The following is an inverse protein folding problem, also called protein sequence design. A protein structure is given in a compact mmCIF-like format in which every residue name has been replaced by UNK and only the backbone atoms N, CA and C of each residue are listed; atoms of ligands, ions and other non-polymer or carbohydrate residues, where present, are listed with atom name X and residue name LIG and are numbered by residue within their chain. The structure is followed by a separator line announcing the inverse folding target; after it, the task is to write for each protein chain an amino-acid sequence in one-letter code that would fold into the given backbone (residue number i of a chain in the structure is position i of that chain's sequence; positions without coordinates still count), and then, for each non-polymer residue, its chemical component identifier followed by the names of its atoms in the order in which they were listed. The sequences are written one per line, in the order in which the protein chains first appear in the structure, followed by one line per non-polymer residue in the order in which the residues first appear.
data_IF_028207462296
#
_entry.id   IF_028207462296
#
_cell.length_a   1.000
_cell.length_b   1.000
_cell.length_c   1.000
_cell.angle_alpha   90.00
_cell.angle_beta   90.00
_cell.angle_gamma   90.00
#
_symmetry.space_group_name_H-M   'P 1'
#
loop_
_entity.id
_entity.type
_entity.pdbx_description
1 polymer ?
#
# COMPACT_ATOMS: atom_id res chain seq x y z
N UNK A 1 -25.44 -60.75 -27.53
CA UNK A 1 -26.02 -58.73 -28.24
C UNK A 1 -24.04 -58.26 -27.63
N UNK A 2 -23.16 -57.99 -27.81
CA UNK A 2 -22.20 -57.39 -27.96
C UNK A 2 -22.11 -55.79 -27.48
N UNK A 3 -21.98 -55.57 -25.95
CA UNK A 3 -21.93 -53.56 -25.76
C UNK A 3 -20.77 -53.33 -26.28
N UNK A 4 -20.58 -52.67 -26.75
CA UNK A 4 -19.63 -51.44 -27.27
C UNK A 4 -19.43 -50.41 -26.50
N UNK A 5 -18.54 -50.68 -25.55
CA UNK A 5 -18.12 -49.36 -24.71
C UNK A 5 -17.93 -48.42 -25.80
N UNK A 6 -18.67 -46.92 -25.83
CA UNK A 6 -18.32 -45.50 -26.47
C UNK A 6 -16.96 -45.31 -25.34
N UNK A 7 -15.62 -45.61 -26.66
CA UNK A 7 -14.70 -44.23 -25.42
C UNK A 7 -15.11 -42.95 -25.85
N UNK A 8 -15.35 -42.23 -24.43
CA UNK A 8 -15.22 -41.11 -24.50
C UNK A 8 -14.06 -39.64 -24.31
N UNK A 9 -14.40 -39.26 -25.67
CA UNK A 9 -12.79 -38.38 -26.08
C UNK A 9 -12.84 -37.17 -24.42
N UNK A 10 -11.30 -37.10 -24.28
CA UNK A 10 -11.01 -36.19 -23.30
C UNK A 10 -11.09 -34.69 -23.72
N UNK A 11 -12.59 -34.19 -23.53
CA UNK A 11 -12.58 -32.98 -23.59
C UNK A 11 -12.62 -31.66 -22.66
N UNK A 12 -11.28 -32.18 -21.74
CA UNK A 12 -11.06 -31.80 -19.94
C UNK A 12 -10.29 -30.73 -20.09
N UNK A 13 -8.81 -31.20 -21.30
CA UNK A 13 -7.79 -30.35 -21.37
C UNK A 13 -7.87 -28.78 -21.64
N UNK A 14 -8.17 -29.04 -23.04
CA UNK A 14 -8.54 -27.70 -23.93
C UNK A 14 -9.83 -26.94 -23.41
N UNK A 15 -10.65 -27.35 -22.55
CA UNK A 15 -11.79 -25.93 -21.78
C UNK A 15 -11.04 -25.53 -20.42
N UNK A 16 -9.78 -26.41 -19.78
CA UNK A 16 -9.29 -26.13 -18.99
C UNK A 16 -8.29 -24.91 -19.16
N UNK A 17 -7.57 -24.67 -20.20
CA UNK A 17 -6.71 -23.67 -20.83
C UNK A 17 -7.80 -22.70 -21.29
N UNK A 18 -8.55 -22.64 -22.09
CA UNK A 18 -9.46 -21.97 -22.22
C UNK A 18 -10.29 -20.54 -21.14
N UNK A 19 -11.06 -21.28 -19.83
CA UNK A 19 -10.95 -20.78 -18.57
C UNK A 19 -9.63 -19.99 -18.17
N UNK A 20 -8.64 -20.84 -18.36
CA UNK A 20 -7.42 -19.79 -17.25
C UNK A 20 -7.45 -18.70 -18.33
N UNK A 21 -6.84 -18.95 -19.65
CA UNK A 21 -7.04 -17.73 -20.44
C UNK A 21 -7.88 -16.76 -20.31
N UNK A 22 -9.06 -17.14 -20.00
CA UNK A 22 -10.23 -16.30 -19.89
C UNK A 22 -10.14 -15.43 -18.61
N UNK A 23 -9.81 -16.05 -17.72
CA UNK A 23 -9.16 -15.42 -16.01
C UNK A 23 -8.10 -14.53 -16.42
N UNK A 24 -7.00 -14.65 -17.03
CA UNK A 24 -6.26 -13.70 -17.24
C UNK A 24 -6.08 -12.23 -18.07
N UNK A 25 -7.24 -12.63 -18.82
CA UNK A 25 -7.67 -11.64 -19.72
C UNK A 25 -8.57 -10.65 -18.87
N UNK A 26 -9.41 -11.24 -18.42
CA UNK A 26 -10.14 -10.72 -17.41
C UNK A 26 -9.37 -10.02 -16.11
N UNK A 27 -8.44 -10.40 -15.60
CA UNK A 27 -7.61 -9.57 -14.47
C UNK A 27 -6.99 -8.43 -15.03
N UNK A 28 -6.02 -8.76 -15.95
CA UNK A 28 -5.21 -7.42 -17.10
C UNK A 28 -6.17 -6.68 -17.38
N UNK A 29 -7.53 -6.62 -17.90
CA UNK A 29 -8.66 -5.80 -18.39
C UNK A 29 -9.27 -5.35 -16.95
N UNK A 30 -8.94 -5.72 -15.94
CA UNK A 30 -8.98 -5.20 -14.11
C UNK A 30 -7.62 -4.69 -13.50
N UNK A 31 -6.81 -4.90 -13.22
CA UNK A 31 -5.73 -4.13 -13.23
C UNK A 31 -4.97 -3.80 -14.74
N UNK A 32 -4.07 -2.53 -14.58
CA UNK A 32 -3.64 -2.36 -15.70
C UNK A 32 -2.59 -3.02 -15.79
N UNK A 33 -2.49 -4.07 -16.42
CA UNK A 33 -1.43 -5.18 -16.99
C UNK A 33 -1.37 -4.71 -18.22
N UNK A 34 0.58 -5.13 -18.96
CA UNK A 34 0.39 -4.72 -20.05
C UNK A 34 0.64 -6.45 -20.54
N UNK A 35 -0.28 -6.63 -21.15
CA UNK A 35 -0.73 -7.84 -21.93
C UNK A 35 0.26 -8.31 -22.95
N UNK A 36 1.12 -7.40 -23.52
CA UNK A 36 2.26 -7.42 -24.17
C UNK A 36 3.63 -7.95 -24.14
N UNK A 37 3.78 -8.57 -22.40
CA UNK A 37 4.64 -8.90 -22.01
C UNK A 37 4.43 -10.22 -21.62
N UNK A 38 3.39 -10.77 -21.87
CA UNK A 38 2.78 -12.37 -21.57
C UNK A 38 3.31 -13.39 -22.62
N UNK A 39 4.09 -13.98 -22.14
CA UNK A 39 4.60 -15.44 -23.03
C UNK A 39 4.05 -16.33 -22.68
N UNK A 40 2.82 -16.89 -23.07
CA UNK A 40 1.74 -18.46 -22.30
C UNK A 40 2.59 -19.23 -22.52
N UNK A 41 3.71 -19.77 -23.43
CA UNK A 41 4.40 -20.98 -23.00
C UNK A 41 5.77 -20.64 -21.62
N UNK A 42 5.88 -19.90 -20.93
CA UNK A 42 6.64 -19.28 -19.94
C UNK A 42 5.82 -18.76 -19.21
N UNK A 43 5.94 -19.30 -17.83
CA UNK A 43 4.90 -19.16 -16.77
C UNK A 43 5.55 -18.23 -16.15
N UNK A 44 6.73 -18.16 -15.93
CA UNK A 44 7.76 -16.53 -15.73
C UNK A 44 7.32 -15.32 -16.13
N UNK A 45 6.99 -15.62 -17.22
CA UNK A 45 6.45 -14.28 -18.05
C UNK A 45 5.55 -13.95 -17.71
N UNK A 46 4.16 -14.99 -17.18
CA UNK A 46 2.50 -14.49 -16.92
C UNK A 46 3.07 -13.94 -14.65
N UNK A 47 3.96 -14.82 -14.20
CA UNK A 47 4.24 -13.78 -13.02
C UNK A 47 4.72 -12.78 -12.90
N UNK A 48 5.53 -12.70 -13.66
CA UNK A 48 6.28 -11.10 -13.81
C UNK A 48 5.36 -10.15 -14.52
N UNK A 49 4.38 -10.47 -15.23
CA UNK A 49 3.70 -9.22 -15.86
C UNK A 49 2.50 -9.06 -14.49
N UNK A 50 2.38 -10.15 -14.04
CA UNK A 50 1.45 -9.84 -12.64
C UNK A 50 1.99 -9.46 -11.52
N UNK A 51 3.50 -9.41 -11.41
CA UNK A 51 4.36 -9.20 -10.00
C UNK A 51 4.66 -7.49 -10.78
N UNK A 52 4.19 -6.73 -11.75
CA UNK A 52 4.30 -5.53 -11.80
C UNK A 52 3.50 -4.72 -11.23
N UNK A 53 3.59 -4.28 -10.29
CA UNK A 53 3.56 -3.14 -8.85
C UNK A 53 3.85 -3.41 -7.42
N UNK A 54 4.84 -2.31 -7.15
CA UNK A 54 5.73 -1.97 -6.52
C UNK A 54 6.87 -2.78 -6.13
N UNK A 55 7.75 -3.36 -7.10
CA UNK A 55 9.20 -3.82 -6.92
C UNK A 55 10.06 -2.46 -5.63
N UNK A 56 10.65 -2.89 -4.89
CA UNK A 56 11.53 -2.20 -4.00
C UNK A 56 12.50 -1.51 -4.59
N UNK A 57 12.40 -1.01 -6.11
CA UNK A 57 13.14 -0.15 -6.45
C UNK A 57 13.52 1.36 -6.61
N UNK A 58 12.29 2.00 -5.90
CA UNK A 58 12.04 3.53 -5.81
C UNK A 58 12.92 3.94 -4.94
N UNK A 59 13.39 3.28 -3.75
CA UNK A 59 14.41 3.73 -3.00
C UNK A 59 15.33 3.14 -2.54
N UNK A 60 16.77 3.97 -3.46
CA UNK A 60 18.32 3.02 -2.89
C UNK A 60 18.69 3.73 -1.41
N UNK A 61 17.57 4.20 -0.57
CA UNK A 61 18.15 4.83 0.35
C UNK A 61 17.82 3.82 1.48
N UNK A 62 16.70 2.74 1.60
CA UNK A 62 16.70 1.80 1.96
C UNK A 62 17.73 1.33 2.48
N UNK A 63 18.48 0.99 1.67
CA UNK A 63 19.52 0.11 2.33
C UNK A 63 20.56 0.61 2.84
N UNK A 64 20.57 2.20 3.39
CA UNK A 64 21.58 3.22 3.72
C UNK A 64 20.63 3.03 5.09
N UNK A 65 19.22 2.96 4.94
CA UNK A 65 18.81 3.14 6.81
C UNK A 65 19.56 2.58 8.12
N UNK A 66 20.10 2.63 9.38
CA UNK A 66 20.83 2.01 10.02
C UNK A 66 19.43 1.28 11.00
N UNK A 67 20.27 0.22 11.29
CA UNK A 67 19.52 -0.76 11.87
C UNK A 67 18.88 0.24 13.41
N UNK A 68 17.45 -0.31 13.67
CA UNK A 68 16.97 0.40 14.88
C UNK A 68 17.74 0.25 16.42
N UNK A 69 18.32 1.16 16.97
CA UNK A 69 19.01 1.06 18.00
C UNK A 69 18.09 1.17 19.41
N UNK A 70 16.65 1.24 18.83
CA UNK A 70 16.23 1.52 20.66
C UNK A 70 15.88 2.57 21.01
N UNK A 71 16.60 3.85 20.20
CA UNK A 71 16.44 4.80 20.86
C UNK A 71 16.13 6.00 19.47
N UNK A 72 16.76 5.99 17.99
CA UNK A 72 16.28 6.64 17.15
C UNK A 72 15.48 6.36 16.07
N UNK A 73 14.22 6.88 16.62
CA UNK A 73 12.81 6.42 15.83
C UNK A 73 12.00 7.15 14.41
N UNK A 74 13.36 7.81 14.56
CA UNK A 74 13.24 8.75 12.90
C UNK A 74 14.54 9.30 11.85
N UNK A 75 14.71 8.99 10.82
CA UNK A 75 15.58 9.33 9.98
C UNK A 75 15.43 10.39 9.06
N UNK A 76 15.96 11.41 9.30
CA UNK A 76 15.70 12.28 8.11
C UNK A 76 16.32 12.03 6.81
N UNK A 77 16.03 11.98 5.84
CA UNK A 77 16.17 11.22 4.70
C UNK A 77 16.54 13.06 3.74
N UNK A 78 17.20 13.12 2.51
CA UNK A 78 17.66 13.91 1.58
C UNK A 78 17.75 15.58 2.39
N UNK A 79 18.29 15.76 3.36
CA UNK A 79 18.25 17.02 3.92
C UNK A 79 16.89 17.57 4.46
N UNK A 80 15.86 17.04 5.03
CA UNK A 80 14.67 17.47 4.78
C UNK A 80 14.19 17.95 3.79
N UNK A 81 14.12 17.53 2.83
CA UNK A 81 13.64 17.99 1.25
C UNK A 81 12.63 16.67 0.66
N UNK A 82 11.14 17.17 0.41
CA UNK A 82 11.03 15.85 -0.29
C UNK A 82 11.51 15.25 -1.80
N UNK A 83 11.08 14.51 -1.79
CA UNK A 83 11.45 14.24 -3.99
C UNK A 83 10.68 14.24 -4.75
N UNK A 84 9.71 14.99 -4.37
CA UNK A 84 8.67 15.07 -5.75
C UNK A 84 9.29 16.33 -6.54
N UNK A 85 9.08 15.44 -7.78
CA UNK A 85 9.08 16.89 -8.79
C UNK A 85 8.17 17.49 -8.95
N UNK A 86 8.38 18.52 -10.05
CA UNK A 86 7.97 19.99 -10.45
C UNK A 86 6.80 19.57 -10.78
N UNK A 87 6.29 18.44 -11.72
CA UNK A 87 4.62 17.90 -12.10
C UNK A 87 3.71 17.25 -11.11
N UNK A 88 4.57 16.67 -10.21
CA UNK A 88 3.46 16.18 -8.73
C UNK A 88 3.22 17.05 -8.17
N UNK A 89 3.83 18.50 -8.28
CA UNK A 89 3.57 19.20 -7.38
C UNK A 89 2.15 20.52 -7.87
N UNK A 90 2.07 19.96 -9.20
CA UNK A 90 0.54 20.64 -10.24
C UNK A 90 -0.53 20.49 -9.38
N UNK A 91 -1.32 21.63 -9.39
CA UNK A 91 -2.31 22.39 -8.96
C UNK A 91 -3.85 20.98 -10.22
N UNK A 92 -3.20 20.93 -11.18
CA UNK A 92 -4.38 20.74 -12.45
C UNK A 92 -5.37 19.82 -11.75
N UNK A 93 -5.08 19.42 -11.10
CA UNK A 93 -5.64 18.41 -10.74
C UNK A 93 -6.81 18.46 -9.37
N UNK A 94 -6.67 19.70 -8.66
CA UNK A 94 -7.17 20.06 -7.59
C UNK A 94 -6.62 19.01 -6.31
N UNK A 95 -7.48 18.98 -5.33
CA UNK A 95 -7.44 18.00 -4.52
C UNK A 95 -7.75 16.34 -4.86
N UNK A 96 -6.50 15.65 -4.50
CA UNK A 96 -7.10 14.52 -5.05
C UNK A 96 -6.22 13.21 -3.44
N UNK A 97 -6.82 11.88 -3.77
CA UNK A 97 -5.75 11.03 -2.61
C UNK A 97 -5.89 9.61 -3.81
N UNK A 98 -4.76 9.16 -3.68
CA UNK A 98 -4.26 7.74 -4.17
C UNK A 98 -3.69 6.31 -3.59
N UNK A 99 -4.10 5.21 -3.36
CA UNK A 99 -3.15 4.33 -3.12
C UNK A 99 -3.28 3.27 -3.61
N UNK A 100 -1.80 2.66 -3.78
CA UNK A 100 -1.80 1.59 -4.71
C UNK A 100 -2.56 -0.16 -4.11
N UNK A 101 -2.31 -0.64 -4.93
CA UNK A 101 -2.96 -1.86 -4.68
C UNK A 101 -2.37 -2.90 -3.87
N UNK A 102 -2.96 -3.84 -3.11
CA UNK A 102 -1.85 -4.10 -2.21
C UNK A 102 -0.79 -5.51 -3.11
N UNK A 103 -0.11 -5.77 -2.55
CA UNK A 103 1.47 -6.63 -3.03
C UNK A 103 0.28 -8.02 -3.22
N UNK A 104 1.05 -9.36 -3.42
CA UNK A 104 0.86 -10.48 -4.01
C UNK A 104 0.99 -10.93 -1.89
N UNK A 105 1.44 -10.33 -1.58
CA UNK A 105 1.79 -10.51 0.21
C UNK A 105 0.43 -10.27 0.95
N UNK A 106 -0.41 -9.30 0.41
CA UNK A 106 -1.80 -8.40 0.77
C UNK A 106 -1.17 -7.31 1.58
N UNK A 107 0.43 -6.61 1.39
CA UNK A 107 0.92 -5.74 1.65
C UNK A 107 0.56 -4.67 1.53
N UNK A 108 0.52 -3.29 1.92
CA UNK A 108 -0.03 -1.66 1.29
C UNK A 108 1.37 -1.19 0.61
N UNK A 109 0.87 -0.92 -0.33
CA UNK A 109 2.21 0.08 -1.30
C UNK A 109 1.95 1.81 -0.91
N UNK A 110 2.30 2.36 -1.39
CA UNK A 110 2.41 4.07 -1.42
C UNK A 110 1.04 4.44 -1.74
N UNK A 111 1.37 5.45 -0.35
CA UNK A 111 -0.16 6.22 -0.62
C UNK A 111 0.38 7.61 -1.03
N UNK A 112 -0.69 8.25 -1.91
CA UNK A 112 -0.71 9.68 -2.20
C UNK A 112 -1.43 10.54 -1.88
N UNK A 113 -1.14 11.84 -2.06
CA UNK A 113 -2.51 12.88 -1.91
C UNK A 113 -1.63 13.99 -2.22
N UNK A 114 -2.46 15.18 -2.86
CA UNK A 114 -2.67 17.15 -2.68
C UNK A 114 -3.75 16.70 -1.51
N UNK A 115 -3.52 17.19 -0.34
CA UNK A 115 -4.13 17.53 0.52
C UNK A 115 -4.52 19.31 0.43
N UNK A 116 -5.68 19.53 0.74
CA UNK A 116 -6.84 20.68 1.11
C UNK A 116 -7.41 20.61 2.50
N UNK A 117 -7.47 21.69 3.56
CA UNK A 117 -8.57 21.68 4.34
C UNK A 117 -9.83 21.13 4.13
N UNK A 118 -10.02 21.72 3.17
CA UNK A 118 -11.28 20.63 2.14
C UNK A 118 -11.98 19.49 2.24
N UNK A 119 -10.66 19.14 2.43
CA UNK A 119 -10.38 17.41 2.42
C UNK A 119 -10.72 16.87 3.71
N UNK A 120 -10.45 17.73 5.06
CA UNK A 120 -10.50 16.90 6.33
C UNK A 120 -11.73 16.96 6.82
N UNK A 121 -11.75 15.94 7.61
CA UNK A 121 -13.06 15.13 7.61
C UNK A 121 -14.17 16.42 8.96
N UNK A 122 -15.31 16.46 9.16
CA UNK A 122 -16.55 17.24 9.77
C UNK A 122 -17.06 16.24 10.81
N UNK A 123 -16.66 14.97 10.55
CA UNK A 123 -17.61 13.55 11.35
C UNK A 123 -16.59 13.15 12.51
N UNK A 124 -16.62 12.11 13.20
CA UNK A 124 -15.92 11.86 14.25
C UNK A 124 -15.52 10.50 13.57
N UNK A 125 -14.35 9.89 13.67
CA UNK A 125 -13.34 8.80 12.81
C UNK A 125 -13.88 7.22 13.38
N UNK A 126 -14.54 6.28 12.18
CA UNK A 126 -15.81 5.36 12.13
C UNK A 126 -14.55 4.23 13.17
N UNK A 127 -15.36 2.69 13.28
CA UNK A 127 -14.74 1.45 13.59
C UNK A 127 -13.52 1.08 12.52
N UNK A 128 -12.99 0.57 12.90
CA UNK A 128 -11.82 0.01 11.60
C UNK A 128 -11.05 -1.05 12.18
N UNK A 129 -11.63 -1.68 12.92
CA UNK A 129 -11.46 -3.36 13.90
C UNK A 129 -11.90 -4.19 13.07
N UNK A 130 -12.41 -4.49 11.61
CA UNK A 130 -12.92 -5.35 10.70
C UNK A 130 -11.02 -5.43 9.81
N UNK A 131 -10.58 -4.44 9.52
CA UNK A 131 -9.15 -4.63 8.89
C UNK A 131 -8.12 -5.78 9.83
N UNK A 132 -7.86 -6.25 8.71
CA UNK A 132 -5.99 -7.22 8.93
C UNK A 132 -4.94 -6.79 8.24
N UNK A 133 -4.75 -5.82 8.52
CA UNK A 133 -3.57 -5.57 7.52
C UNK A 133 -2.17 -6.66 7.43
N UNK A 134 -1.57 -6.99 6.52
CA UNK A 134 -0.35 -7.92 6.73
C UNK A 134 0.26 -8.00 7.96
N UNK A 135 0.83 -9.37 8.20
CA UNK A 135 1.76 -9.56 9.52
C UNK A 135 0.49 -8.87 10.97
N UNK A 136 -0.63 -8.62 11.13
CA UNK A 136 -1.26 -8.99 11.84
C UNK A 136 -1.40 -9.52 12.98
N UNK A 137 -0.76 -9.75 14.06
CA UNK A 137 -0.66 -10.32 15.31
C UNK A 137 -0.31 -9.71 16.41
N UNK A 138 -1.18 -9.28 16.86
CA UNK A 138 -1.36 -8.71 18.30
C UNK A 138 -1.00 -8.79 19.49
N UNK A 139 0.16 -8.52 20.31
CA UNK A 139 0.54 -9.00 21.97
C UNK A 139 0.45 -7.59 22.65
N UNK A 140 0.18 -8.02 24.14
CA UNK A 140 1.05 -6.70 24.76
C UNK A 140 2.14 -6.48 25.51
N UNK A 141 2.98 -5.54 25.04
CA UNK A 141 3.93 -4.87 26.01
C UNK A 141 4.47 -5.56 27.61
N UNK A 142 5.60 -5.56 28.20
CA UNK A 142 5.27 -5.66 29.75
C UNK A 142 4.83 -4.63 30.55
N UNK A 143 4.73 -3.94 29.66
CA UNK A 143 3.72 -2.53 30.82
C UNK A 143 2.13 -2.64 30.13
N UNK A 144 1.74 -3.29 29.50
CA UNK A 144 0.26 -3.80 29.39
C UNK A 144 -0.17 -3.07 28.21
N UNK A 145 0.70 -2.35 27.34
CA UNK A 145 0.53 -1.51 25.89
C UNK A 145 -0.13 -2.33 25.15
N UNK A 146 -0.77 -2.05 23.69
CA UNK A 146 -0.77 -3.28 22.63
C UNK A 146 0.49 -2.70 21.76
N UNK A 147 0.66 -3.77 21.13
CA UNK A 147 1.62 -3.65 20.57
C UNK A 147 1.32 -2.91 19.00
N UNK A 148 0.65 -3.53 18.46
CA UNK A 148 0.44 -2.64 16.97
C UNK A 148 -0.84 -2.29 17.25
N UNK A 149 -1.11 -1.31 16.11
CA UNK A 149 -2.00 -0.33 15.73
C UNK A 149 -2.69 -0.89 14.61
N UNK A 150 -3.50 -0.32 14.09
CA UNK A 150 -4.11 -0.58 12.45
C UNK A 150 -3.77 0.94 11.95
N UNK A 151 -2.30 1.38 11.55
CA UNK A 151 -1.96 2.91 11.16
C UNK A 151 -2.38 2.91 9.75
N UNK A 152 -3.10 4.53 9.39
CA UNK A 152 -2.90 4.99 8.50
C UNK A 152 -1.95 5.27 7.75
N UNK A 153 -1.66 5.17 6.53
CA UNK A 153 -0.39 5.74 5.42
C UNK A 153 -1.19 7.23 5.58
N UNK A 154 -2.15 7.69 5.52
CA UNK A 154 -2.79 8.89 4.88
C UNK A 154 -3.99 8.99 6.20
N UNK A 155 -3.67 9.85 7.48
CA UNK A 155 -4.21 9.95 8.74
C UNK A 155 -5.98 10.25 8.01
N UNK A 156 -6.97 9.79 9.13
CA UNK A 156 -8.26 9.97 9.22
C UNK A 156 -8.23 11.73 8.91
N UNK A 157 -7.89 12.59 9.91
CA UNK A 157 -7.70 13.80 10.16
C UNK A 157 -7.49 14.39 9.09
N UNK A 158 -6.86 13.99 7.89
CA UNK A 158 -6.22 14.68 6.85
C UNK A 158 -7.55 14.83 5.72
N UNK A 159 -8.08 13.72 5.69
CA UNK A 159 -9.30 12.84 4.35
C UNK A 159 -10.46 12.58 4.82
N UNK A 160 -10.69 12.39 6.11
CA UNK A 160 -11.49 11.19 6.03
C UNK A 160 -11.69 9.69 5.78
N UNK A 161 -10.15 9.74 5.37
CA UNK A 161 -10.57 8.28 5.17
C UNK A 161 -10.15 7.36 6.12
N UNK A 162 -11.56 6.57 6.08
CA UNK A 162 -11.72 5.36 7.34
C UNK A 162 -11.01 4.11 7.42
N UNK A 163 -11.70 3.21 7.20
CA UNK A 163 -11.23 2.21 6.96
C UNK A 163 -10.97 1.27 5.61
N UNK A 164 -10.24 2.00 4.82
CA UNK A 164 -9.31 1.26 3.42
C UNK A 164 -8.67 0.27 3.51
N UNK A 165 -8.64 -1.07 3.60
CA UNK A 165 -7.66 -2.23 3.50
C UNK A 165 -6.22 -1.79 2.94
N UNK A 166 -6.50 -0.67 1.47
CA UNK A 166 -4.75 -0.14 1.40
C UNK A 166 -4.34 1.26 1.97
N UNK A 167 -4.71 1.69 2.85
CA UNK A 167 -4.31 2.83 3.80
C UNK A 167 -4.09 2.36 4.91
N UNK A 168 -4.25 1.10 5.19
CA UNK A 168 -4.14 0.36 7.10
C UNK A 168 -3.14 -0.69 6.79
N UNK A 169 -1.94 -0.33 7.86
CA UNK A 169 -1.03 -1.39 7.94
C UNK A 169 -0.51 -1.86 9.39
N UNK A 170 0.24 -2.75 9.35
CA UNK A 170 0.35 -3.27 10.65
C UNK A 170 1.43 -2.42 11.11
N UNK A 171 1.34 -1.36 12.05
CA UNK A 171 2.25 -0.09 12.40
C UNK A 171 2.59 -0.13 14.23
N UNK A 172 3.70 -0.14 14.62
CA UNK A 172 3.87 -0.36 16.33
C UNK A 172 2.49 1.02 17.12
N UNK A 173 2.75 0.80 18.75
CA UNK A 173 2.17 1.57 18.88
C UNK A 173 2.76 3.18 18.93
N UNK A 174 4.15 2.83 19.49
CA UNK A 174 4.96 3.78 19.58
C UNK A 174 4.57 4.87 18.31
N UNK A 175 5.18 3.75 17.08
CA UNK A 175 5.55 4.84 15.87
C UNK A 175 4.15 5.92 15.61
N UNK A 176 3.30 4.88 15.65
CA UNK A 176 1.62 5.29 15.29
C UNK A 176 1.15 6.86 15.92
N UNK A 177 1.38 6.87 17.12
CA UNK A 177 0.98 7.69 18.41
C UNK A 177 2.48 8.79 19.17
N UNK A 178 3.58 8.20 18.49
CA UNK A 178 4.78 9.01 18.56
C UNK A 178 5.24 10.00 17.38
N UNK A 179 6.36 9.57 16.61
CA UNK A 179 6.86 10.44 15.32
C UNK A 179 5.50 10.30 14.30
N UNK A 180 4.60 9.37 13.97
CA UNK A 180 3.93 9.71 12.63
C UNK A 180 3.10 10.31 12.81
N UNK A 181 2.94 10.78 14.48
CA UNK A 181 1.39 11.47 14.70
C UNK A 181 1.90 12.94 14.83
N UNK A 182 3.49 13.13 15.33
CA UNK A 182 3.78 14.40 15.24
C UNK A 182 3.73 15.23 13.69
N UNK A 183 4.38 14.32 12.54
CA UNK A 183 4.41 14.89 11.41
C UNK A 183 2.84 14.91 10.94
N UNK A 184 2.00 14.46 11.19
CA UNK A 184 0.64 14.52 10.58
C UNK A 184 -0.13 15.77 10.99
N UNK A 185 0.37 15.91 12.39
CA UNK A 185 0.18 17.11 13.29
C UNK A 185 0.87 18.73 12.43
N UNK A 186 1.36 18.38 12.71
CA UNK A 186 2.02 19.57 11.39
C UNK A 186 1.36 19.90 10.02
N UNK A 187 0.99 18.81 9.23
CA UNK A 187 0.36 18.77 7.82
C UNK A 187 -0.97 19.35 8.38
N UNK A 188 -1.59 18.92 9.54
CA UNK A 188 -2.92 18.76 9.62
C UNK A 188 -2.92 20.72 10.25
N UNK A 189 -1.98 21.32 10.75
CA UNK A 189 -2.04 22.39 11.47
C UNK A 189 -2.00 23.54 10.49
N UNK A 190 -1.07 23.04 9.78
CA UNK A 190 -0.81 23.76 8.27
C UNK A 190 -1.69 24.08 7.35
N UNK A 191 -2.63 23.17 6.65
CA UNK A 191 -4.05 22.81 6.24
C UNK A 191 -4.47 23.44 6.85
N UNK A 192 -5.13 23.92 8.31
CA UNK A 192 -6.17 24.37 9.09
C UNK A 192 -6.03 25.91 9.24
N UNK A 193 -4.71 26.42 9.06
CA UNK A 193 -4.28 27.40 9.48
C UNK A 193 -4.02 28.35 7.84
N UNK A 194 -4.01 27.87 6.75
CA UNK A 194 -4.04 28.32 5.29
C UNK A 194 -5.42 28.04 4.44
N UNK A 195 -4.89 28.41 2.78
CA UNK A 195 -5.93 27.55 2.30
C UNK A 195 -4.99 27.57 1.05
N UNK A 196 -3.85 26.47 1.44
CA UNK A 196 -3.06 25.75 0.76
C UNK A 196 -3.41 24.63 0.44
N UNK A 197 -2.60 24.01 -1.08
CA UNK A 197 -2.47 22.73 -1.22
C UNK A 197 -0.33 21.93 -0.24
N UNK A 198 -1.06 20.65 0.09
CA UNK A 198 0.49 20.32 0.58
C UNK A 198 0.31 18.83 -0.30
N UNK A 199 1.13 18.36 -0.99
CA UNK A 199 1.59 17.19 -1.65
C UNK A 199 2.74 16.34 -0.40
N UNK A 200 1.97 15.31 -0.56
CA UNK A 200 1.61 14.21 0.36
C UNK A 200 2.08 13.16 0.14
N UNK A 201 2.92 12.27 0.59
CA UNK A 201 3.22 11.08 0.14
C UNK A 201 3.62 10.30 1.33
N UNK A 202 3.27 8.89 1.82
CA UNK A 202 3.59 7.66 2.52
C UNK A 202 3.96 6.85 1.75
N UNK A 203 5.14 6.14 1.79
CA UNK A 203 5.76 5.01 1.78
C UNK A 203 6.01 4.05 2.49
N UNK A 204 5.48 3.25 2.46
CA UNK A 204 5.58 1.88 3.66
C UNK A 204 6.70 0.76 3.09
N UNK A 205 8.10 0.80 4.26
CA UNK A 205 9.22 0.42 4.25
C UNK A 205 9.57 -1.41 4.07
N UNK A 206 9.09 -2.35 3.32
CA UNK A 206 8.98 -3.62 3.25
C UNK A 206 10.48 -3.94 3.10
N UNK A 207 10.92 -5.01 4.12
CA UNK A 207 12.29 -5.46 3.42
C UNK A 207 12.14 -7.19 3.12
N UNK A 208 12.87 -7.30 1.84
CA UNK A 208 12.25 -8.77 1.43
C UNK A 208 11.32 -9.29 1.21
N UNK A 209 10.61 -10.33 2.12
CA UNK A 209 9.60 -11.06 2.53
C UNK A 209 8.27 -10.59 3.62
N UNK A 210 8.80 -9.91 4.28
CA UNK A 210 8.14 -8.96 5.09
C UNK A 210 6.95 -8.86 5.72
N UNK A 211 6.05 -8.99 6.10
CA UNK A 211 4.82 -8.79 6.44
C UNK A 211 4.49 -7.17 7.41
N UNK A 212 5.49 -7.04 7.82
CA UNK A 212 5.29 -5.90 8.63
C UNK A 212 6.32 -4.74 8.20
N UNK A 213 6.33 -3.49 7.88
CA UNK A 213 6.98 -2.60 7.50
C UNK A 213 8.28 -1.85 8.59
N UNK A 214 9.60 -1.81 7.72
CA UNK A 214 10.53 -1.43 9.05
C UNK A 214 9.95 -0.15 9.66
N UNK A 215 9.60 0.71 8.88
CA UNK A 215 8.82 2.07 9.13
C UNK A 215 8.39 2.33 7.93
N UNK A 216 7.69 3.76 7.94
CA UNK A 216 7.21 4.83 6.50
C UNK A 216 8.41 5.73 6.22
N UNK A 217 8.26 6.27 5.11
CA UNK A 217 8.81 7.66 4.96
C UNK A 217 7.17 8.66 4.80
N UNK A 218 7.82 9.83 5.44
CA UNK A 218 7.04 10.45 5.20
C UNK A 218 7.54 11.92 4.67
N UNK A 219 6.48 12.56 3.56
CA UNK A 219 6.68 13.64 2.62
C UNK A 219 5.81 14.58 2.38
N UNK A 220 6.00 15.69 2.18
CA UNK A 220 5.00 16.20 2.64
C UNK A 220 5.40 18.28 1.92
#
# INVERSE_FOLDING_TARGET
MANKRKKTRPKTVKTLFASLLFLIVFTATAGNVDLSRIDLSDFSSIVEAFENTNTLSDYPQLDSLPEYNGEEEVVTLNDNHPFFSGEELSLNDGTWQAFSDLDTMNRVGQANAMLHKKMMPEKERGDIAQVYPSGWKQKKTTEGQWLYNRSHLIGFQLTGENDNWKNLFTGTQQMNQGPMREYEEEVATYLEESDHHVRYRVTPLFKEDELVPRGVEMEA
#
